data_IF_005283966461
#
_entry.id   IF_005283966461
#
_cell.length_a   1.000
_cell.length_b   1.000
_cell.length_c   1.000
_cell.angle_alpha   90.00
_cell.angle_beta   90.00
_cell.angle_gamma   90.00
#
_symmetry.space_group_name_H-M   'P 1'
#
loop_
_entity.id
_entity.type
_entity.pdbx_description
1 polymer ?
#
# COMPACT_ATOMS: atom_id res chain seq x y z
N UNK A 1 -10.24 18.49 -6.66
CA UNK A 1 -10.59 17.73 -7.38
C UNK A 1 -9.87 17.16 -8.92
N UNK A 2 -8.62 17.99 -9.24
CA UNK A 2 -8.19 17.81 -10.28
C UNK A 2 -6.94 16.82 -10.14
N UNK A 3 -6.46 16.70 -8.74
CA UNK A 3 -5.37 16.17 -8.07
C UNK A 3 -5.43 14.65 -7.63
N UNK A 4 -6.48 14.11 -7.40
CA UNK A 4 -6.58 12.74 -7.16
C UNK A 4 -6.21 11.80 -8.80
N UNK A 5 -6.35 12.63 -10.14
CA UNK A 5 -6.20 12.08 -11.34
C UNK A 5 -4.94 11.99 -11.78
N UNK A 6 -4.30 13.40 -11.30
CA UNK A 6 -2.87 13.26 -11.71
C UNK A 6 -2.12 12.32 -11.51
N UNK A 7 -1.89 12.30 -9.74
CA UNK A 7 -1.23 11.28 -9.10
C UNK A 7 -1.08 9.84 -9.45
N UNK A 8 -2.54 9.94 -9.66
CA UNK A 8 -3.12 8.39 -10.33
C UNK A 8 -2.49 7.84 -11.90
N UNK A 9 -2.86 8.76 -12.52
CA UNK A 9 -2.43 8.43 -13.94
C UNK A 9 -1.36 8.51 -13.95
N UNK A 10 -0.42 9.53 -13.55
CA UNK A 10 1.41 9.12 -13.42
C UNK A 10 1.50 7.63 -12.64
N UNK A 11 0.98 7.62 -11.82
CA UNK A 11 1.73 6.22 -11.26
C UNK A 11 1.52 5.06 -12.30
N UNK A 12 0.04 5.00 -12.70
CA UNK A 12 -0.53 3.78 -13.53
C UNK A 12 -0.13 4.14 -15.31
N UNK A 13 0.10 5.80 -15.68
CA UNK A 13 0.47 5.60 -16.85
C UNK A 13 -0.78 5.62 -17.63
N UNK A 14 -2.14 6.11 -17.22
CA UNK A 14 -3.10 6.23 -17.85
C UNK A 14 -3.23 7.44 -18.90
N UNK A 15 -2.89 7.10 -19.99
CA UNK A 15 -3.56 8.03 -20.99
C UNK A 15 -2.50 8.89 -21.81
N UNK A 16 -0.95 8.69 -21.80
CA UNK A 16 -0.55 9.01 -22.34
C UNK A 16 0.62 7.87 -23.08
N UNK A 17 0.19 7.79 -24.16
CA UNK A 17 1.68 6.49 -24.89
C UNK A 17 3.01 7.09 -24.60
N UNK A 18 3.42 6.93 -23.70
CA UNK A 18 5.02 6.65 -23.43
C UNK A 18 5.83 5.76 -24.48
N UNK A 19 6.81 5.97 -24.91
CA UNK A 19 8.11 4.65 -25.57
C UNK A 19 8.35 4.08 -23.83
N UNK A 20 7.93 3.03 -24.14
CA UNK A 20 8.21 2.05 -23.06
C UNK A 20 9.23 1.24 -23.18
N UNK A 21 10.60 2.37 -22.83
CA UNK A 21 11.43 1.95 -22.60
C UNK A 21 11.49 1.31 -21.04
N UNK A 22 10.67 0.85 -20.44
CA UNK A 22 10.93 0.20 -19.19
C UNK A 22 11.84 -0.54 -18.88
N UNK A 23 12.92 -0.29 -18.79
CA UNK A 23 14.33 -1.28 -19.23
C UNK A 23 14.32 -2.16 -17.56
N UNK A 24 13.69 -1.58 -16.59
CA UNK A 24 13.65 -2.36 -14.55
C UNK A 24 12.91 -3.80 -15.40
N UNK A 25 12.23 -3.85 -16.11
CA UNK A 25 10.85 -4.65 -16.33
C UNK A 25 11.81 -6.23 -16.90
N UNK A 26 12.75 -6.05 -17.88
CA UNK A 26 13.57 -6.81 -18.60
C UNK A 26 14.57 -7.95 -17.64
N UNK A 27 14.52 -7.18 -16.63
CA UNK A 27 15.36 -7.87 -15.17
C UNK A 27 14.49 -8.76 -14.22
N UNK A 28 13.30 -8.44 -14.14
CA UNK A 28 11.89 -9.21 -13.19
C UNK A 28 11.75 -10.13 -14.20
N UNK A 29 11.48 -11.16 -12.96
CA UNK A 29 10.94 -12.73 -13.83
C UNK A 29 9.60 -12.07 -13.93
N UNK A 30 8.61 -12.80 -15.06
CA UNK A 30 7.17 -12.73 -15.34
C UNK A 30 6.54 -13.11 -14.24
N UNK A 31 6.45 -13.93 -13.23
CA UNK A 31 5.79 -14.24 -12.22
C UNK A 31 6.24 -13.61 -10.64
N UNK A 32 7.13 -12.59 -10.50
CA UNK A 32 7.42 -11.78 -9.44
C UNK A 32 6.20 -11.41 -9.11
N UNK A 33 5.79 -10.84 -7.87
CA UNK A 33 4.60 -10.22 -7.02
C UNK A 33 4.35 -9.48 -7.16
N UNK A 34 5.03 -8.48 -7.57
CA UNK A 34 5.25 -6.76 -7.94
C UNK A 34 3.90 -6.69 -9.25
N UNK A 35 3.96 -7.69 -9.94
CA UNK A 35 2.68 -7.30 -11.11
C UNK A 35 1.25 -7.63 -10.33
N UNK A 36 1.37 -8.20 -9.58
CA UNK A 36 -0.20 -8.74 -8.76
C UNK A 36 -0.50 -7.45 -8.33
N UNK A 37 0.43 -7.02 -7.56
CA UNK A 37 0.57 -5.70 -6.16
C UNK A 37 -0.18 -4.86 -7.58
N UNK A 38 0.51 -4.42 -8.41
CA UNK A 38 -0.03 -3.12 -9.43
C UNK A 38 -0.93 -3.34 -10.28
N UNK A 39 -1.00 -4.51 -10.04
CA UNK A 39 -3.20 -4.29 -10.85
C UNK A 39 -3.97 -4.66 -9.48
N UNK A 40 -3.48 -5.07 -8.50
CA UNK A 40 -4.56 -4.79 -7.15
C UNK A 40 -4.51 -3.37 -6.69
N UNK A 41 -3.51 -3.00 -7.17
CA UNK A 41 -3.00 -1.09 -6.31
C UNK A 41 -3.69 -0.61 -7.67
N UNK A 42 -4.42 -0.48 -8.60
CA UNK A 42 -4.99 0.23 -9.96
C UNK A 42 -6.55 -0.06 -9.16
N UNK A 43 -7.44 -0.83 -8.97
CA UNK A 43 -8.34 -1.09 -8.42
C UNK A 43 -8.44 -0.50 -6.64
N UNK A 44 -7.91 0.03 -6.12
CA UNK A 44 -8.08 0.73 -5.02
C UNK A 44 -8.47 2.49 -4.73
N UNK A 45 -9.39 2.69 -3.94
CA UNK A 45 -9.68 4.38 -3.62
C UNK A 45 -8.45 4.81 -3.02
N UNK A 46 -8.06 5.76 -3.71
CA UNK A 46 -7.22 6.81 -2.76
C UNK A 46 -7.36 7.83 -2.52
N UNK A 47 -8.73 7.88 -2.28
CA UNK A 47 -9.19 9.42 -2.07
C UNK A 47 -9.04 10.30 -0.94
N UNK A 48 -9.21 9.14 0.48
CA UNK A 48 -8.25 9.94 1.42
C UNK A 48 -7.42 10.26 1.99
N UNK A 49 -6.16 9.63 1.05
CA UNK A 49 -5.01 9.71 1.39
C UNK A 49 -4.47 10.74 0.71
N UNK A 50 -5.25 10.98 -0.97
CA UNK A 50 -5.13 12.21 -1.65
C UNK A 50 -5.52 13.67 -1.13
N UNK A 51 -6.48 13.24 0.07
CA UNK A 51 -6.76 14.27 0.88
C UNK A 51 -5.57 15.07 1.45
N UNK A 52 -5.01 14.25 2.02
CA UNK A 52 -3.65 14.85 2.98
C UNK A 52 -2.79 15.65 1.98
N UNK A 53 -2.82 15.26 1.00
CA UNK A 53 -1.51 16.19 -0.02
C UNK A 53 -2.21 17.73 -0.31
N UNK A 54 -1.49 18.84 -0.13
CA UNK A 54 -1.73 20.34 -0.15
C UNK A 54 -1.19 20.40 -1.76
N UNK A 55 -2.13 21.32 -2.12
CA UNK A 55 -1.90 21.62 -4.15
C UNK A 55 -0.60 22.79 -4.29
N UNK A 56 -0.30 23.56 -3.04
CA UNK A 56 0.56 24.71 -3.00
C UNK A 56 1.51 23.61 -2.58
N UNK A 57 2.95 24.30 -2.77
CA UNK A 57 4.22 24.52 -2.60
C UNK A 57 5.02 23.43 -3.75
N UNK A 58 6.07 22.66 -3.18
CA UNK A 58 7.07 21.79 -4.32
C UNK A 58 6.36 20.65 -3.97
N UNK A 59 6.47 19.86 -5.12
CA UNK A 59 5.19 18.49 -5.39
C UNK A 59 6.29 17.52 -4.90
N UNK A 60 6.22 16.70 -3.81
CA UNK A 60 6.62 15.82 -3.08
C UNK A 60 6.92 14.33 -3.76
N UNK A 61 7.09 13.21 -3.48
CA UNK A 61 6.94 12.37 -4.64
C UNK A 61 5.63 11.62 -4.25
N UNK A 62 5.04 10.78 -5.29
CA UNK A 62 3.51 10.81 -5.39
C UNK A 62 3.36 9.48 -4.01
N UNK A 63 2.12 9.88 -3.68
CA UNK A 63 1.66 9.17 -2.35
C UNK A 63 1.61 7.60 -2.17
N UNK A 64 1.13 7.17 -4.21
CA UNK A 64 0.45 6.44 -4.64
C UNK A 64 2.02 5.18 -4.66
N UNK A 65 3.19 6.09 -4.74
CA UNK A 65 4.21 5.19 -5.50
C UNK A 65 4.80 4.42 -3.87
N UNK A 66 4.75 5.78 -2.97
CA UNK A 66 5.41 5.64 -1.25
C UNK A 66 4.64 4.61 -0.40
N UNK A 67 3.39 4.48 -0.62
CA UNK A 67 2.16 3.43 -0.30
C UNK A 67 2.72 1.99 -1.20
N UNK A 68 2.57 2.08 -2.60
CA UNK A 68 2.97 0.51 -3.15
C UNK A 68 3.94 0.62 -2.78
N UNK A 69 5.28 1.00 -2.51
CA UNK A 69 6.71 0.79 -2.09
C UNK A 69 6.65 0.02 -0.38
N UNK A 70 5.75 0.72 0.37
CA UNK A 70 5.44 0.16 2.12
C UNK A 70 5.26 -1.25 1.54
N UNK A 71 3.83 -1.62 0.15
CA UNK A 71 2.86 -2.47 0.80
C UNK A 71 3.78 -4.02 0.25
N UNK A 72 4.61 -3.25 -0.69
CA UNK A 72 5.62 -4.49 -1.43
C UNK A 72 6.50 -4.45 -0.42
N UNK A 73 7.15 -3.85 0.84
CA UNK A 73 8.05 -4.02 1.66
C UNK A 73 7.63 -5.27 2.86
N UNK A 74 5.99 -4.77 3.16
CA UNK A 74 6.02 -5.56 4.14
C UNK A 74 5.35 -6.92 3.70
N UNK A 75 4.64 -7.11 2.18
CA UNK A 75 5.03 -8.58 1.70
C UNK A 75 5.97 -9.29 1.69
N UNK A 76 6.79 -8.25 1.60
CA UNK A 76 8.49 -9.24 1.82
C UNK A 76 9.51 -9.57 2.66
N UNK A 77 8.23 -9.06 3.80
CA UNK A 77 8.50 -8.71 5.40
C UNK A 77 9.14 -7.97 5.89
N UNK A 78 9.63 -7.40 4.82
CA UNK A 78 10.60 -6.21 5.45
C UNK A 78 10.05 -4.82 6.19
N UNK A 79 10.69 -4.60 7.21
CA UNK A 79 9.67 -3.23 8.12
C UNK A 79 10.76 -2.40 8.17
N UNK A 80 12.12 -2.58 8.36
CA UNK A 80 12.75 -1.45 8.80
C UNK A 80 13.43 -0.39 7.44
N UNK A 81 12.92 0.97 7.39
CA UNK A 81 13.05 2.23 6.98
C UNK A 81 14.18 2.39 6.10
N UNK A 82 15.31 2.11 6.77
CA UNK A 82 16.85 1.61 6.31
C UNK A 82 17.11 1.09 5.27
N UNK A 83 15.97 -0.64 5.35
CA UNK A 83 16.33 -1.67 4.77
C UNK A 83 15.19 -1.07 3.40
N UNK A 84 14.04 -0.42 3.25
CA UNK A 84 13.58 -0.11 2.16
C UNK A 84 13.79 0.87 1.42
N UNK A 85 14.96 2.04 1.84
CA UNK A 85 15.55 3.11 1.03
C UNK A 85 16.70 2.15 0.36
N UNK A 86 17.46 1.07 0.71
CA UNK A 86 18.57 0.28 0.35
C UNK A 86 17.82 -0.43 -1.09
N UNK A 87 16.50 -1.17 -0.82
CA UNK A 87 15.73 -1.57 -1.95
C UNK A 87 15.36 -0.61 -2.78
N UNK A 88 15.00 0.19 -2.64
CA UNK A 88 14.38 1.04 -3.86
C UNK A 88 16.22 1.83 -4.60
N UNK A 89 17.08 1.41 -3.94
CA UNK A 89 18.37 1.77 -4.79
C UNK A 89 19.01 0.53 -5.72
N UNK A 90 18.54 -1.51 -5.27
CA UNK A 90 19.59 -1.54 -5.48
C UNK A 90 18.20 -2.91 -5.83
N UNK A 91 17.14 -3.00 -5.45
CA UNK A 91 16.09 -4.19 -6.20
C UNK A 91 15.27 -4.07 -7.07
N UNK A 92 15.62 -4.77 -8.06
CA UNK A 92 14.17 -4.27 -9.77
C UNK A 92 13.10 -4.34 -9.36
N UNK A 93 12.12 -4.92 -8.27
CA UNK A 93 10.87 -4.75 -8.12
C UNK A 93 10.91 -3.10 -7.83
N UNK A 94 11.43 -2.54 -6.69
CA UNK A 94 11.92 -1.60 -5.87
C UNK A 94 12.11 0.02 -6.64
N UNK A 95 12.83 -0.41 -7.55
CA UNK A 95 13.12 0.45 -8.52
C UNK A 95 12.02 0.51 -9.25
N UNK A 96 11.50 -0.28 -9.60
CA UNK A 96 10.20 -0.40 -10.88
C UNK A 96 9.17 0.06 -10.63
N UNK A 97 8.80 0.23 -8.69
CA UNK A 97 7.89 0.63 -8.14
C UNK A 97 8.08 2.35 -8.55
N UNK A 98 9.01 2.78 -7.73
CA UNK A 98 9.94 3.99 -7.81
C UNK A 98 10.14 4.90 -8.95
N UNK A 99 9.64 4.08 -10.34
CA UNK A 99 10.31 4.57 -11.58
C UNK A 99 11.19 5.04 -11.67
N UNK A 100 12.30 4.22 -10.88
CA UNK A 100 14.12 4.66 -10.74
C UNK A 100 14.01 5.86 -9.59
N UNK A 101 12.77 6.80 -8.93
CA UNK A 101 13.53 7.47 -7.81
C UNK A 101 13.77 6.72 -6.84
N UNK A 102 14.67 7.91 -6.17
CA UNK A 102 15.22 7.31 -4.38
C UNK A 102 15.11 8.31 -3.57
N UNK A 103 13.51 7.45 -2.67
CA UNK A 103 13.04 8.02 -1.81
C UNK A 103 14.52 8.19 -0.82
N UNK A 104 13.90 9.49 -0.10
CA UNK A 104 15.12 9.08 1.55
C UNK A 104 14.35 8.33 2.60
N UNK A 105 15.59 8.59 3.66
CA UNK A 105 14.68 8.17 4.69
C UNK A 105 13.46 9.06 5.46
N UNK A 106 13.91 10.29 5.41
CA UNK A 106 12.99 11.33 6.05
C UNK A 106 11.61 11.20 5.11
N UNK A 107 11.61 11.11 3.32
CA UNK A 107 10.23 11.12 2.79
C UNK A 107 9.42 10.07 3.13
N UNK A 108 9.87 8.77 3.67
CA UNK A 108 9.01 7.48 4.54
C UNK A 108 8.96 7.85 5.75
N UNK A 109 9.81 8.62 6.49
CA UNK A 109 9.20 9.35 7.94
C UNK A 109 7.98 10.08 7.50
N UNK A 110 8.23 10.72 6.65
CA UNK A 110 7.04 12.14 6.65
C UNK A 110 6.14 11.14 6.10
N UNK A 111 6.02 10.13 5.06
CA UNK A 111 5.19 9.86 4.58
C UNK A 111 4.02 9.08 5.37
N UNK A 112 4.72 7.96 6.40
CA UNK A 112 4.14 6.91 7.50
C UNK A 112 3.77 7.85 8.65
N UNK A 113 4.81 9.04 9.13
CA UNK A 113 3.78 9.72 10.46
C UNK A 113 2.82 10.86 9.92
N UNK A 114 3.10 11.43 9.22
CA UNK A 114 2.24 12.46 9.14
C UNK A 114 0.94 12.41 7.59
N UNK A 115 1.56 11.37 6.81
CA UNK A 115 0.30 11.20 5.42
C UNK A 115 -0.71 9.77 5.45
N UNK A 116 -0.06 8.97 6.27
CA UNK A 116 -0.59 7.83 6.35
C UNK A 116 -1.27 7.67 7.88
N UNK A 117 -2.32 8.04 8.10
CA UNK A 117 -3.34 8.22 9.06
C UNK A 117 -3.79 6.62 9.70
N UNK A 118 -3.68 6.36 11.08
CA UNK A 118 -4.50 5.41 11.22
C UNK A 118 -5.83 4.48 10.06
N UNK A 119 -6.39 5.86 10.02
CA UNK A 119 -7.63 5.58 8.84
C UNK A 119 -7.48 5.56 7.64
N UNK A 120 -6.95 6.05 7.59
CA UNK A 120 -6.22 6.14 5.30
C UNK A 120 -5.59 4.51 5.85
N UNK A 121 -4.89 4.35 6.43
CA UNK A 121 -3.89 3.08 5.81
C UNK A 121 -4.84 2.00 6.10
N UNK A 122 -5.41 1.89 7.48
CA UNK A 122 -6.95 1.13 7.63
C UNK A 122 -7.71 0.45 6.62
N UNK A 123 -8.67 1.66 5.97
CA UNK A 123 -9.09 1.72 4.63
C UNK A 123 -8.26 1.05 3.10
N UNK A 124 -7.39 2.14 3.40
CA UNK A 124 -6.42 1.21 2.40
C UNK A 124 -5.65 -0.33 1.92
N UNK A 125 -5.61 -0.37 3.37
CA UNK A 125 -5.48 -2.27 3.57
C UNK A 125 -6.64 -3.08 3.61
N UNK A 126 -7.52 -2.24 4.28
CA UNK A 126 -9.29 -3.57 4.24
C UNK A 126 -9.46 -3.40 2.08
N UNK A 127 -8.97 -2.12 1.91
CA UNK A 127 -9.58 -2.46 0.28
C UNK A 127 -8.48 -3.58 -0.27
N UNK A 128 -7.50 -3.29 0.00
CA UNK A 128 -6.09 -4.57 -0.74
C UNK A 128 -6.39 -6.33 -0.25
N UNK A 129 -7.19 -5.95 0.88
CA UNK A 129 -7.33 -7.54 1.38
C UNK A 129 -8.80 -7.93 0.91
N UNK A 130 -9.35 -7.58 0.74
CA UNK A 130 -10.68 -7.31 -0.01
C UNK A 130 -10.81 -7.64 -1.66
N UNK A 131 -9.62 -7.32 -1.76
CA UNK A 131 -9.65 -7.18 -3.56
C UNK A 131 -8.98 -8.57 -3.54
N UNK A 132 -7.91 -8.82 -2.83
CA UNK A 132 -7.53 -9.93 -2.78
C UNK A 132 -7.83 -11.65 -2.44
N UNK A 133 -9.18 -11.10 -1.61
CA UNK A 133 -10.04 -12.25 -1.25
C UNK A 133 -10.95 -12.14 -2.59
N UNK A 134 -11.16 -11.47 -3.30
CA UNK A 134 -12.20 -11.79 -4.27
C UNK A 134 -11.55 -11.95 -5.55
N UNK A 135 -10.74 -11.61 -5.39
CA UNK A 135 -9.67 -12.76 -6.67
C UNK A 135 -8.86 -14.37 -6.32
N UNK A 136 -9.64 -14.94 -5.25
CA UNK A 136 -9.11 -15.86 -4.84
C UNK A 136 -7.48 -16.02 -4.36
N UNK A 137 -6.49 -15.11 -4.44
CA UNK A 137 -5.49 -15.20 -3.85
C UNK A 137 -5.12 -15.70 -2.28
N UNK A 138 -6.52 -14.81 -1.68
CA UNK A 138 -5.44 -15.51 -0.55
C UNK A 138 -7.21 -16.12 0.12
N UNK A 139 -6.79 -16.89 1.05
CA UNK A 139 -8.16 -17.72 1.64
C UNK A 139 -7.99 -16.90 2.82
N UNK A 140 -9.22 -16.43 3.64
CA UNK A 140 -9.02 -15.49 5.15
C UNK A 140 -9.23 -16.21 6.15
N UNK A 141 -8.95 -17.73 5.82
CA UNK A 141 -8.12 -17.83 7.21
C UNK A 141 -6.79 -17.87 7.23
N UNK A 142 -6.03 -17.27 6.64
CA UNK A 142 -4.43 -16.80 6.38
C UNK A 142 -4.35 -15.48 6.99
N UNK A 143 -5.66 -14.85 7.01
CA UNK A 143 -5.56 -13.79 7.78
C UNK A 143 -5.27 -13.64 9.50
N UNK A 144 -4.94 -14.63 9.85
CA UNK A 144 -4.76 -14.75 11.27
C UNK A 144 -2.95 -14.98 11.96
N UNK A 145 -2.21 -14.12 10.15
CA UNK A 145 -0.99 -14.53 10.43
C UNK A 145 -0.46 -13.01 11.00
N UNK A 146 -0.45 -13.27 12.42
CA UNK A 146 0.67 -12.54 12.98
C UNK A 146 0.04 -11.16 13.55
N UNK A 147 -0.45 -11.39 14.98
CA UNK A 147 0.01 -10.48 16.27
C UNK A 147 -0.52 -9.01 15.59
N UNK A 148 -1.05 -8.09 14.04
CA UNK A 148 -2.09 -7.17 13.97
C UNK A 148 -3.70 -7.21 14.03
N UNK A 149 -3.78 -6.98 15.77
CA UNK A 149 -5.39 -7.11 15.70
C UNK A 149 -5.62 -5.92 14.43
N UNK A 150 -6.34 -6.02 13.66
CA UNK A 150 -7.24 -4.89 13.09
C UNK A 150 -8.21 -4.60 14.33
N UNK A 151 -8.14 -3.83 15.00
CA UNK A 151 -8.77 -3.53 15.83
C UNK A 151 -9.95 -2.97 14.73
N UNK A 152 -11.20 -3.87 14.51
CA UNK A 152 -11.88 -3.38 13.70
C UNK A 152 -13.17 -2.87 14.59
N UNK A 153 -12.63 -1.37 14.68
CA UNK A 153 -13.22 0.01 15.48
C UNK A 153 -14.80 -0.51 15.15
N UNK A 154 -15.58 -1.45 15.29
CA UNK A 154 -16.83 -1.30 15.60
C UNK A 154 -17.34 -0.62 16.56
N UNK A 155 -17.89 0.70 16.13
CA UNK A 155 -18.44 1.52 17.60
C UNK A 155 -18.85 0.39 18.38
N UNK A 156 -18.74 1.55 19.55
CA UNK A 156 -18.77 0.96 21.41
C UNK A 156 -20.43 0.03 21.35
N UNK A 157 -20.38 -0.96 21.67
CA UNK A 157 -21.91 -1.75 22.15
C UNK A 157 -21.52 -3.14 21.58
N UNK A 158 -21.53 -4.18 21.52
CA UNK A 158 -21.82 -5.51 22.42
C UNK A 158 -21.92 -6.95 22.49
N UNK A 159 -20.95 -6.67 24.00
CA UNK A 159 -20.63 -7.90 24.29
C UNK A 159 -21.21 -7.63 25.91
N UNK A 160 -22.12 -8.81 25.93
CA UNK A 160 -23.10 -9.26 27.15
C UNK A 160 -22.28 -10.81 27.58
N UNK A 161 -21.30 -10.22 29.06
CA UNK A 161 -21.21 -11.57 29.62
C UNK A 161 -22.46 -12.60 29.98
N UNK A 162 -21.92 -13.79 29.31
CA UNK A 162 -23.14 -14.68 29.92
C UNK A 162 -22.55 -15.28 31.44
N UNK A 163 -23.10 -15.67 32.45
CA UNK A 163 -22.91 -15.63 33.17
C UNK A 163 -22.48 -17.29 33.64
N UNK A 164 -21.78 -18.11 33.81
CA UNK A 164 -21.55 -19.55 34.13
C UNK A 164 -22.81 -20.34 35.11
N UNK A 165 -23.67 -21.00 33.83
CA UNK A 165 -24.52 -22.09 34.69
C UNK A 165 -23.59 -23.06 35.16
N UNK A 166 -24.20 -22.87 36.45
CA UNK A 166 -23.56 -24.37 37.06
C UNK A 166 -24.60 -25.20 37.08
N UNK A 167 -23.95 -26.66 36.08
CA UNK A 167 -24.88 -27.52 35.67
C UNK A 167 -24.12 -28.82 37.17
N UNK A 168 -24.42 -29.40 38.00
CA UNK A 168 -24.64 -30.64 38.41
C UNK A 168 -23.32 -30.26 40.15
#
# INVERSE_FOLDING_TARGET
MQNNHYYYNEFFEIGQLKFHFDLYQIGLKADDPVYTLIKVLEELDYSSLLARYSQKGRKGYNPIMMFSVILYANMRGVRAVDRIVELCERDLAFIWLTKGLKPRRDAFYDFINNKLTEEVLEDLHYQFIRRLSKEGLIGLEALFVDGTKFEASAGRYTFVWRGSVNYH
#
